data_IF_375026707902
#
_entry.id   IF_375026707902
#
_cell.length_a   1.000
_cell.length_b   1.000
_cell.length_c   1.000
_cell.angle_alpha   90.00
_cell.angle_beta   90.00
_cell.angle_gamma   90.00
#
_symmetry.space_group_name_H-M   'P 1'
#
loop_
_entity.id
_entity.type
_entity.pdbx_description
1 polymer ?
#
# COMPACT_ATOMS: atom_id res chain seq x y z
N UNK A 1 16.34 -9.61 -12.66
CA UNK A 1 14.88 -9.62 -12.76
C UNK A 1 14.58 -8.52 -12.97
N UNK A 2 13.81 -8.08 -14.15
CA UNK A 2 13.79 -6.24 -14.73
C UNK A 2 12.75 -5.85 -13.61
N UNK A 3 12.60 -4.59 -12.81
CA UNK A 3 11.33 -4.05 -12.25
C UNK A 3 10.49 -4.55 -12.81
N UNK A 4 10.13 -4.49 -13.92
CA UNK A 4 8.42 -4.82 -14.28
C UNK A 4 8.25 -6.54 -13.97
N UNK A 5 9.47 -7.23 -14.50
CA UNK A 5 9.24 -8.90 -13.98
C UNK A 5 8.92 -9.14 -12.43
N UNK A 6 9.41 -8.50 -11.37
CA UNK A 6 8.90 -7.93 -10.19
C UNK A 6 7.25 -8.28 -9.89
N UNK A 7 6.61 -7.85 -10.37
CA UNK A 7 5.11 -7.54 -10.73
C UNK A 7 4.26 -8.84 -11.60
N UNK A 8 5.02 -9.77 -11.64
CA UNK A 8 5.24 -11.25 -12.57
C UNK A 8 3.74 -12.15 -11.35
N UNK A 9 4.67 -12.49 -10.26
CA UNK A 9 4.01 -13.24 -9.55
C UNK A 9 2.49 -13.02 -9.35
N UNK A 10 2.34 -11.52 -8.76
CA UNK A 10 1.24 -10.82 -8.47
C UNK A 10 0.32 -11.17 -9.67
N UNK A 11 0.56 -10.67 -10.83
CA UNK A 11 -0.01 -10.83 -12.05
C UNK A 11 -0.87 -11.72 -13.06
N UNK A 12 0.00 -12.77 -12.41
CA UNK A 12 -0.30 -14.28 -12.39
C UNK A 12 -1.75 -14.99 -11.79
N UNK A 13 -1.13 -14.54 -10.51
CA UNK A 13 -2.70 -15.06 -9.89
C UNK A 13 -4.38 -15.30 -10.38
N UNK A 14 -4.92 -16.49 -10.29
CA UNK A 14 -6.26 -16.81 -10.92
C UNK A 14 -7.03 -15.62 -10.28
N UNK A 15 -7.91 -15.89 -11.07
CA UNK A 15 -8.93 -14.64 -10.43
C UNK A 15 -9.27 -13.22 -11.57
N UNK A 16 -10.33 -12.82 -11.91
CA UNK A 16 -10.70 -11.72 -12.56
C UNK A 16 -10.05 -10.21 -11.93
N UNK A 17 -9.47 -9.83 -12.60
CA UNK A 17 -8.95 -8.22 -12.11
C UNK A 17 -9.81 -7.04 -12.61
N UNK A 18 -10.33 -5.78 -11.77
CA UNK A 18 -10.88 -5.03 -11.96
C UNK A 18 -10.19 -3.71 -12.42
N UNK A 19 -9.24 -3.88 -11.95
CA UNK A 19 -8.29 -2.53 -11.58
C UNK A 19 -7.43 -1.98 -12.42
N UNK A 20 -7.30 -1.34 -13.29
CA UNK A 20 -6.25 -0.93 -14.29
C UNK A 20 -5.20 -0.07 -13.63
N UNK A 21 -3.89 -0.35 -13.38
CA UNK A 21 -2.83 0.22 -12.88
C UNK A 21 -2.00 0.99 -14.18
N UNK A 22 -1.39 2.03 -14.56
CA UNK A 22 0.02 2.25 -15.62
C UNK A 22 0.30 0.76 -16.56
N UNK A 23 0.22 1.31 -17.08
CA UNK A 23 1.11 0.24 -18.49
C UNK A 23 2.34 -0.02 -18.30
N UNK A 24 2.94 -0.98 -18.37
CA UNK A 24 4.56 -1.60 -18.08
C UNK A 24 5.48 -0.70 -19.38
N UNK A 25 5.24 -0.18 -20.51
CA UNK A 25 5.77 1.24 -20.64
C UNK A 25 6.22 2.52 -20.03
N UNK A 26 4.92 2.89 -19.68
CA UNK A 26 5.14 4.01 -18.95
C UNK A 26 5.35 4.07 -17.83
N UNK A 27 5.74 2.60 -17.12
CA UNK A 27 6.06 2.47 -15.30
C UNK A 27 7.75 2.24 -15.58
N UNK A 28 8.31 1.66 -16.85
CA UNK A 28 9.38 1.37 -16.77
C UNK A 28 10.02 2.88 -17.78
N UNK A 29 9.39 4.10 -18.15
CA UNK A 29 9.90 5.60 -18.15
C UNK A 29 10.10 5.89 -17.10
N UNK A 30 9.26 6.12 -16.42
CA UNK A 30 9.16 6.43 -14.70
C UNK A 30 10.27 5.85 -13.27
N UNK A 31 10.42 4.48 -13.99
CA UNK A 31 11.26 4.19 -12.58
C UNK A 31 12.71 4.56 -12.49
N UNK A 32 13.51 5.44 -13.05
CA UNK A 32 14.54 6.27 -13.27
C UNK A 32 14.29 7.37 -12.36
N UNK A 33 13.26 7.77 -12.44
CA UNK A 33 13.36 9.23 -11.80
C UNK A 33 12.42 8.91 -10.75
N UNK A 34 11.82 7.61 -10.23
CA UNK A 34 11.01 8.12 -9.41
C UNK A 34 11.27 6.93 -8.53
N UNK A 35 12.02 6.95 -7.54
CA UNK A 35 12.94 5.80 -6.26
C UNK A 35 11.80 5.19 -5.86
N UNK A 36 11.00 6.01 -5.17
CA UNK A 36 9.43 5.69 -4.16
C UNK A 36 8.26 4.17 -5.54
N UNK A 37 8.79 4.19 -6.50
CA UNK A 37 7.87 3.56 -7.42
C UNK A 37 8.65 2.49 -7.45
N UNK A 38 9.57 2.43 -7.33
CA UNK A 38 10.82 1.38 -7.47
C UNK A 38 10.91 0.77 -6.23
N UNK A 39 10.72 1.05 -5.43
CA UNK A 39 10.20 0.49 -3.76
C UNK A 39 9.01 0.04 -3.09
N UNK A 40 8.14 0.92 -3.93
CA UNK A 40 6.48 0.22 -3.91
C UNK A 40 6.74 -0.97 -4.92
N UNK A 41 6.98 -0.90 -5.31
CA UNK A 41 6.76 -2.59 -6.42
C UNK A 41 7.91 -3.90 -5.68
N UNK A 42 9.19 -3.42 -5.50
CA UNK A 42 9.53 -4.03 -4.17
C UNK A 42 8.81 -4.61 -3.14
N UNK A 43 8.34 -3.53 -2.36
CA UNK A 43 7.82 -3.84 -0.63
C UNK A 43 6.66 -4.56 -1.62
N UNK A 44 5.63 -5.01 -2.68
CA UNK A 44 4.64 -5.15 -2.53
C UNK A 44 5.22 -6.49 -2.94
N UNK A 45 6.03 -6.86 -3.88
CA UNK A 45 6.64 -8.57 -4.41
C UNK A 45 7.42 -9.10 -3.12
N UNK A 46 7.82 -8.53 -2.30
CA UNK A 46 8.38 -8.93 -0.79
C UNK A 46 7.06 -9.79 0.14
N UNK A 47 5.91 -8.35 0.29
CA UNK A 47 4.97 -9.08 0.91
C UNK A 47 3.92 -9.97 0.14
N UNK A 48 3.64 -10.14 -0.88
CA UNK A 48 3.15 -11.39 -1.60
C UNK A 48 3.70 -12.53 -1.43
N UNK A 49 5.46 -12.38 -1.61
CA UNK A 49 5.97 -14.30 -1.03
C UNK A 49 5.61 -14.16 0.62
N UNK A 50 5.42 -13.39 1.38
CA UNK A 50 5.34 -13.08 2.54
C UNK A 50 4.26 -13.99 2.83
N UNK A 51 2.92 -13.68 2.61
CA UNK A 51 1.57 -13.98 2.40
C UNK A 51 1.16 -15.00 1.53
N UNK A 52 1.87 -15.41 0.54
CA UNK A 52 1.42 -16.47 -0.28
C UNK A 52 1.19 -17.75 0.66
N UNK A 53 1.88 -18.05 1.48
CA UNK A 53 1.53 -19.14 2.23
C UNK A 53 0.43 -19.53 2.89
N UNK A 54 -0.31 -18.51 3.25
CA UNK A 54 -0.92 -18.08 4.58
C UNK A 54 -2.74 -17.40 4.14
N UNK A 55 -2.20 -16.76 2.94
CA UNK A 55 -3.40 -16.16 2.14
C UNK A 55 -3.85 -16.76 0.77
N UNK A 56 -2.89 -18.08 0.56
CA UNK A 56 -2.98 -18.24 -0.90
C UNK A 56 -4.36 -18.43 -1.63
N UNK A 57 -5.35 -18.75 -0.60
CA UNK A 57 -7.19 -18.98 -0.94
C UNK A 57 -7.78 -17.49 -1.34
N UNK A 58 -7.26 -16.96 -0.59
CA UNK A 58 -7.61 -15.38 -0.99
C UNK A 58 -7.52 -14.28 -1.95
N UNK A 59 -5.65 -14.70 -2.45
CA UNK A 59 -4.80 -14.01 -3.42
C UNK A 59 -5.42 -15.02 -5.19
N UNK A 60 -5.74 -15.96 -4.92
CA UNK A 60 -6.62 -16.85 -6.04
C UNK A 60 -8.18 -16.13 -6.30
N UNK A 61 -8.79 -15.76 -5.15
CA UNK A 61 -9.89 -15.25 -5.65
C UNK A 61 -9.94 -13.92 -6.70
N UNK A 62 -11.36 -13.54 -7.47
CA UNK A 62 -11.92 -12.87 -8.08
C UNK A 62 -11.29 -11.29 -7.46
N UNK A 63 -11.11 -10.06 -7.86
CA UNK A 63 -10.35 -8.52 -7.23
C UNK A 63 -12.02 -8.10 -6.70
N UNK A 64 -13.39 -7.79 -6.72
CA UNK A 64 -14.04 -8.17 -6.36
C UNK A 64 -14.14 -8.65 -5.07
N UNK A 65 -14.17 -9.70 -5.35
CA UNK A 65 -14.75 -10.78 -3.64
C UNK A 65 -13.25 -10.87 -2.70
N UNK A 66 -12.14 -10.32 -3.19
CA UNK A 66 -10.81 -10.22 -2.12
C UNK A 66 -11.79 -8.36 -2.02
N UNK A 67 -12.25 -7.90 -2.08
CA UNK A 67 -12.50 -6.20 -2.08
C UNK A 67 -13.40 -6.29 -0.69
N UNK A 68 -14.26 -7.66 -0.94
CA UNK A 68 -15.40 -7.91 -0.24
C UNK A 68 -15.25 -8.52 1.34
N UNK A 69 -14.38 -9.61 1.18
CA UNK A 69 -13.41 -10.05 2.30
C UNK A 69 -12.69 -9.26 2.66
N UNK A 70 -11.94 -8.28 2.61
CA UNK A 70 -11.32 -7.05 2.88
C UNK A 70 -11.95 -6.64 4.30
N UNK A 71 -13.32 -5.85 3.42
CA UNK A 71 -14.56 -5.00 4.16
C UNK A 71 -15.59 -5.82 5.21
N UNK A 72 -15.26 -7.03 4.90
CA UNK A 72 -16.07 -7.98 5.97
C UNK A 72 -15.93 -7.44 7.51
N UNK A 73 -16.66 -7.14 8.28
CA UNK A 73 -16.47 -7.03 9.73
C UNK A 73 -15.85 -5.48 10.32
N UNK A 74 -15.61 -4.79 9.03
CA UNK A 74 -14.85 -3.76 9.49
C UNK A 74 -16.14 -2.54 9.54
N UNK A 75 -16.17 -1.56 10.47
CA UNK A 75 -17.34 -0.59 10.65
C UNK A 75 -17.37 0.57 9.50
N UNK A 76 -17.33 0.54 8.67
CA UNK A 76 -17.27 1.35 7.49
C UNK A 76 -17.88 3.27 7.87
N UNK A 77 -16.96 3.77 7.93
CA UNK A 77 -17.32 5.10 7.95
C UNK A 77 -18.13 5.66 7.17
N UNK A 78 -18.19 5.18 5.89
CA UNK A 78 -18.88 5.76 4.56
C UNK A 78 -20.10 4.70 4.18
N UNK A 79 -21.12 5.08 3.34
CA UNK A 79 -22.50 4.11 3.18
C UNK A 79 -21.80 2.75 2.89
N UNK A 80 -22.80 1.51 2.93
CA UNK A 80 -22.61 0.58 2.57
C UNK A 80 -22.11 -0.02 1.15
N UNK A 81 -22.80 1.01 0.06
CA UNK A 81 -22.60 0.92 -1.15
C UNK A 81 -21.46 1.60 -1.42
N UNK A 82 -20.59 2.14 -0.82
CA UNK A 82 -18.99 2.99 -1.03
C UNK A 82 -18.15 1.62 -1.33
N UNK A 83 -17.99 1.13 -1.79
CA UNK A 83 -16.85 0.27 -2.08
C UNK A 83 -16.14 1.00 -2.61
N UNK A 84 -14.71 0.40 -1.46
CA UNK A 84 -13.22 0.29 -2.13
C UNK A 84 -13.34 -0.04 -3.04
N UNK A 85 -12.32 0.79 -4.15
CA UNK A 85 -11.80 0.22 -5.31
C UNK A 85 -10.87 -0.67 -5.56
N UNK A 86 -10.01 -1.14 -4.59
CA UNK A 86 -9.09 -2.31 -5.05
C UNK A 86 -8.25 -2.56 -3.34
N UNK A 87 -7.74 -3.63 -3.37
CA UNK A 87 -7.22 -3.83 -1.86
C UNK A 87 -5.37 -3.78 -2.31
N UNK A 88 -5.34 -2.39 -1.76
CA UNK A 88 -3.71 -1.94 -1.61
C UNK A 88 -2.91 -3.34 -0.76
N UNK A 89 -1.43 -3.93 -1.68
CA UNK A 89 -0.81 -4.83 -0.94
C UNK A 89 0.24 -3.72 -0.70
N UNK A 90 1.15 -2.85 -1.34
CA UNK A 90 1.86 -2.24 -0.52
C UNK A 90 2.05 -0.40 -1.21
N UNK A 91 2.39 0.25 -0.63
CA UNK A 91 2.08 1.58 -1.49
C UNK A 91 4.15 2.65 -0.57
N UNK A 92 3.98 4.01 -1.27
CA UNK A 92 5.72 4.11 -0.94
C UNK A 92 5.31 5.65 -1.66
N UNK A 93 5.46 6.06 -0.98
CA UNK A 93 5.41 7.96 -1.95
C UNK A 93 3.94 7.96 -2.37
N UNK A 94 3.72 8.33 -3.34
CA UNK A 94 2.41 8.38 -4.23
C UNK A 94 1.85 6.81 -5.25
N UNK A 95 2.71 5.99 -4.82
CA UNK A 95 2.65 4.67 -5.29
C UNK A 95 2.04 3.57 -4.84
N UNK A 96 1.36 3.01 -5.18
CA UNK A 96 0.25 1.95 -4.70
C UNK A 96 0.25 0.88 -5.53
N UNK A 97 0.67 -0.30 -4.98
CA UNK A 97 0.67 -1.67 -5.67
C UNK A 97 -0.24 -2.17 -5.22
N UNK A 98 -1.33 -2.86 -6.07
CA UNK A 98 -2.62 -3.67 -5.51
C UNK A 98 -2.32 -5.44 -5.45
N UNK A 99 -3.22 -5.72 -4.81
CA UNK A 99 -3.38 -6.76 -4.27
C UNK A 99 -2.95 -7.97 -6.12
N UNK A 100 -3.67 -7.59 -6.77
CA UNK A 100 -3.34 -8.01 -8.15
C UNK A 100 -2.46 -7.11 -9.08
N UNK A 101 -1.67 -6.86 -8.73
CA UNK A 101 -0.06 -6.24 -9.32
C UNK A 101 -0.86 -4.84 -10.12
N UNK A 102 -1.38 -4.04 -10.04
CA UNK A 102 -1.91 -3.08 -10.57
C UNK A 102 -1.07 -1.73 -9.40
N UNK A 103 -0.76 -0.88 -10.50
CA UNK A 103 0.43 0.01 -10.57
C UNK A 103 -0.30 1.03 -10.28
N UNK A 104 -0.76 2.15 -9.31
CA UNK A 104 -1.31 3.29 -9.37
C UNK A 104 -0.55 4.35 -8.71
N UNK A 105 -0.84 5.82 -9.26
CA UNK A 105 -0.44 7.07 -9.25
C UNK A 105 -1.63 7.59 -7.76
N UNK A 106 -1.28 7.81 -6.36
CA UNK A 106 -2.45 8.17 -5.53
C UNK A 106 -2.07 9.49 -5.80
N UNK A 107 -2.97 10.58 -6.74
CA UNK A 107 -2.20 12.26 -6.35
C UNK A 107 -3.11 12.78 -4.96
N UNK A 108 -4.09 11.76 -4.66
CA UNK A 108 -5.01 12.97 -3.72
C UNK A 108 -4.94 11.97 -2.36
N UNK A 109 -4.65 10.88 -2.32
CA UNK A 109 -5.10 10.30 -0.66
C UNK A 109 -5.84 11.14 0.17
N UNK A 110 -7.25 11.98 -0.53
CA UNK A 110 -8.00 13.38 0.68
C UNK A 110 -7.72 14.12 1.42
N UNK A 111 -6.31 14.34 0.63
CA UNK A 111 -5.86 15.44 1.68
C UNK A 111 -4.34 14.66 2.89
N UNK A 112 -5.24 13.92 3.56
CA UNK A 112 -4.39 13.04 4.46
C UNK A 112 -2.79 12.45 4.33
N UNK A 113 -2.63 12.30 3.35
CA UNK A 113 -1.25 12.00 3.01
C UNK A 113 -0.23 12.81 2.14
N UNK A 114 -0.43 13.75 2.71
CA UNK A 114 0.77 14.90 2.93
C UNK A 114 2.34 14.33 2.61
N UNK A 115 2.84 13.23 3.51
CA UNK A 115 4.27 12.91 3.25
C UNK A 115 4.19 11.74 2.12
N UNK A 116 2.85 11.48 1.79
CA UNK A 116 3.11 10.07 0.98
C UNK A 116 2.38 8.83 2.15
N UNK A 117 2.39 7.51 1.45
CA UNK A 117 2.45 6.78 1.85
C UNK A 117 3.49 6.04 2.41
N UNK A 118 3.91 5.37 3.72
CA UNK A 118 4.70 4.43 4.48
C UNK A 118 5.77 5.97 4.67
N UNK A 119 5.83 6.93 5.05
CA UNK A 119 7.39 7.91 5.43
C UNK A 119 8.19 7.41 6.08
N UNK A 120 9.02 6.91 5.76
CA UNK A 120 9.55 6.27 6.44
C UNK A 120 10.48 7.30 8.15
N UNK A 121 10.97 8.35 7.89
CA UNK A 121 11.17 9.30 8.68
C UNK A 121 9.97 9.60 9.96
N UNK A 122 8.61 9.29 9.20
CA UNK A 122 7.05 9.55 10.45
C UNK A 122 7.35 8.27 11.44
N UNK A 123 7.46 7.28 10.51
CA UNK A 123 7.52 5.74 11.29
C UNK A 123 8.39 5.54 11.95
N UNK A 124 9.73 6.22 11.88
CA UNK A 124 10.68 6.37 12.22
C UNK A 124 10.64 7.31 13.48
N UNK A 125 9.88 8.30 13.86
CA UNK A 125 9.72 8.91 14.77
C UNK A 125 9.11 8.07 16.05
N UNK A 126 7.76 7.88 15.23
CA UNK A 126 6.90 6.76 16.15
C UNK A 126 7.17 5.70 16.84
N UNK A 127 8.22 5.35 16.12
CA UNK A 127 9.13 3.78 17.10
C UNK A 127 9.74 4.26 17.76
N UNK A 128 10.43 5.37 18.17
CA UNK A 128 11.26 5.78 19.23
C UNK A 128 10.59 5.73 20.85
N UNK A 129 10.97 5.13 21.25
CA UNK A 129 10.36 5.33 23.13
C UNK A 129 10.28 6.59 23.21
N UNK A 130 8.52 6.90 23.62
CA UNK A 130 8.33 7.57 24.59
C UNK A 130 8.23 7.70 26.14
N UNK A 131 8.26 9.17 26.60
CA UNK A 131 8.17 8.39 28.06
C UNK A 131 6.83 8.79 28.83
N UNK A 132 6.11 9.48 27.52
CA UNK A 132 4.75 9.14 28.39
C UNK A 132 3.51 9.37 27.07
N UNK A 133 2.29 9.05 27.01
CA UNK A 133 1.39 9.02 25.87
C UNK A 133 0.15 9.90 26.24
N UNK A 134 0.22 10.92 27.44
CA UNK A 134 -0.47 12.08 27.70
C UNK A 134 0.01 13.68 27.15
N UNK A 135 -0.93 13.78 26.05
CA UNK A 135 -0.47 14.93 25.63
C UNK A 135 -1.02 16.28 26.48
N UNK A 136 -1.33 16.03 27.36
CA UNK A 136 -1.62 17.10 28.63
C UNK A 136 -0.59 17.32 29.77
N UNK A 137 0.38 16.63 29.74
CA UNK A 137 1.56 16.34 30.79
C UNK A 137 2.92 16.63 30.08
N UNK A 138 4.09 17.53 30.03
CA UNK A 138 4.87 17.93 29.61
C UNK A 138 5.58 16.96 29.86
N UNK A 139 6.79 16.73 28.86
CA UNK A 139 7.62 15.28 28.83
C UNK A 139 8.97 15.67 28.30
N UNK A 140 10.00 15.06 29.05
CA UNK A 140 11.70 15.36 28.05
C UNK A 140 11.49 14.35 26.54
N UNK A 141 10.65 14.03 26.43
CA UNK A 141 10.51 13.70 24.86
C UNK A 141 9.57 14.76 23.69
N UNK A 142 9.12 16.14 24.21
CA UNK A 142 8.87 16.76 23.61
C UNK A 142 9.71 17.82 23.37
N UNK A 143 10.82 17.73 23.99
CA UNK A 143 12.19 18.58 23.61
C UNK A 143 12.94 18.06 22.31
N UNK A 144 13.19 17.18 21.81
CA UNK A 144 13.41 16.10 20.91
C UNK A 144 12.42 16.47 19.59
N UNK A 145 11.39 17.29 19.63
CA UNK A 145 10.46 17.69 18.29
C UNK A 145 10.42 19.21 18.09
N UNK A 146 11.20 19.47 19.00
CA UNK A 146 11.03 21.64 18.99
C UNK A 146 12.55 21.61 17.93
#
# INVERSE_FOLDING_TARGET
MSFIERLAPLRTQPGTRLTTGLDDATLTALADRHPQLVAAVDAAAAEFARVQGELGPLLAQDEQAQIEAMQDGFVNFYADDAVTPYVALAARGPWVVTLKGAVLYDAGGYGMLGFGHTPDAVLEAMSRPQVMANIMTPSLSQQRFI
#
